data_IF_235885276457
#
_entry.id   IF_235885276457
#
_cell.length_a   1.000
_cell.length_b   1.000
_cell.length_c   1.000
_cell.angle_alpha   90.00
_cell.angle_beta   90.00
_cell.angle_gamma   90.00
#
_symmetry.space_group_name_H-M   'P 1'
#
loop_
_entity.id
_entity.type
_entity.pdbx_description
1 polymer ?
#
# COMPACT_ATOMS: atom_id res chain seq x y z
N UNK A 1 45.23 -14.99 7.03
CA UNK A 1 46.26 -13.57 6.84
C UNK A 1 46.37 -12.28 7.05
N UNK A 2 45.67 -11.51 5.61
CA UNK A 2 45.29 -10.40 6.21
C UNK A 2 45.43 -9.54 7.18
N UNK A 3 44.48 -10.27 7.51
CA UNK A 3 44.09 -9.55 9.25
C UNK A 3 44.98 -9.60 10.14
N UNK A 4 45.67 -10.47 10.78
CA UNK A 4 46.53 -11.22 11.34
C UNK A 4 48.24 -10.11 10.72
N UNK A 5 48.10 -9.98 9.59
CA UNK A 5 49.62 -9.29 9.14
C UNK A 5 49.11 -7.54 9.74
N UNK A 6 48.02 -6.84 9.72
CA UNK A 6 47.12 -5.80 10.14
C UNK A 6 47.12 -5.63 11.55
N UNK A 7 46.92 -6.51 12.13
CA UNK A 7 46.81 -6.84 13.87
C UNK A 7 47.94 -7.02 14.40
N UNK A 8 49.23 -7.29 13.79
CA UNK A 8 50.59 -7.58 14.50
C UNK A 8 51.44 -6.39 13.70
N UNK A 9 50.80 -5.18 12.76
CA UNK A 9 51.87 -4.34 12.72
C UNK A 9 53.11 -5.19 11.62
N UNK A 10 52.83 -5.88 11.20
CA UNK A 10 54.25 -6.94 9.70
C UNK A 10 53.91 -6.68 8.43
N UNK A 11 55.15 -6.18 7.85
CA UNK A 11 55.17 -6.07 6.22
C UNK A 11 54.56 -7.62 6.02
N UNK A 12 53.72 -7.97 5.52
CA UNK A 12 53.83 -9.38 4.57
C UNK A 12 54.20 -9.26 3.35
N UNK A 13 54.68 -9.59 2.12
CA UNK A 13 54.20 -9.99 0.60
C UNK A 13 52.49 -10.07 0.42
N UNK A 14 52.18 -9.56 -0.37
CA UNK A 14 51.06 -9.69 -0.94
C UNK A 14 51.32 -9.44 -2.49
N UNK A 15 50.99 -10.48 -3.44
CA UNK A 15 50.82 -9.96 -4.56
C UNK A 15 49.55 -9.10 -5.18
N UNK A 16 49.55 -8.58 -6.42
CA UNK A 16 48.24 -7.71 -6.66
C UNK A 16 47.04 -8.34 -7.05
N UNK A 17 47.08 -9.62 -6.97
CA UNK A 17 45.85 -10.52 -7.44
C UNK A 17 44.82 -10.31 -5.96
N UNK A 18 45.47 -11.29 -5.20
CA UNK A 18 45.18 -11.56 -3.47
C UNK A 18 44.96 -10.16 -2.90
N UNK A 19 45.46 -8.71 -3.19
CA UNK A 19 45.11 -7.47 -2.60
C UNK A 19 43.66 -7.05 -3.10
N UNK A 20 43.77 -7.23 -4.50
CA UNK A 20 42.48 -7.04 -5.31
C UNK A 20 40.83 -7.70 -5.06
N UNK A 21 41.59 -9.16 -4.51
CA UNK A 21 40.10 -10.30 -4.08
C UNK A 21 40.15 -9.35 -2.72
N UNK A 22 40.73 -9.58 -1.72
CA UNK A 22 40.68 -8.65 -0.14
C UNK A 22 39.87 -7.57 -0.64
N UNK A 23 40.24 -6.67 -0.96
CA UNK A 23 39.76 -5.51 -1.39
C UNK A 23 38.30 -5.25 -1.90
N UNK A 24 37.86 -6.30 -3.09
CA UNK A 24 36.81 -7.03 -3.76
C UNK A 24 35.94 -7.21 -2.43
N UNK A 25 36.13 -8.56 -1.59
CA UNK A 25 35.37 -9.07 -0.62
C UNK A 25 34.67 -7.74 0.72
N UNK A 26 35.95 -7.05 0.97
CA UNK A 26 35.33 -6.11 1.75
C UNK A 26 34.96 -4.87 1.28
N UNK A 27 34.88 -4.69 0.33
CA UNK A 27 34.10 -3.69 0.01
C UNK A 27 32.40 -4.13 -0.23
N UNK A 28 32.47 -5.67 -0.94
CA UNK A 28 30.62 -6.49 -0.98
C UNK A 28 30.40 -6.59 0.58
N UNK A 29 31.07 -6.98 1.29
CA UNK A 29 30.66 -7.21 2.87
C UNK A 29 30.41 -5.56 3.46
N UNK A 30 30.53 -4.73 2.68
CA UNK A 30 30.41 -3.31 3.74
C UNK A 30 31.66 -3.19 4.66
N UNK A 31 32.57 -3.44 4.78
CA UNK A 31 33.61 -3.20 6.16
C UNK A 31 34.26 -2.57 5.26
N UNK A 32 34.32 -1.14 4.68
CA UNK A 32 34.90 0.14 4.32
C UNK A 32 36.04 0.44 4.67
N UNK A 33 36.40 -0.02 6.18
CA UNK A 33 37.90 0.47 6.67
C UNK A 33 38.95 -0.68 6.52
N UNK A 34 38.38 -1.68 6.32
CA UNK A 34 38.81 -2.87 5.59
C UNK A 34 39.63 -2.84 4.65
N UNK A 35 38.52 -2.55 4.05
CA UNK A 35 38.99 -2.37 2.04
C UNK A 35 39.54 -1.17 1.68
N UNK A 36 39.84 0.15 2.82
CA UNK A 36 40.90 1.07 2.46
C UNK A 36 42.10 0.35 2.53
N UNK A 37 42.43 -0.19 4.23
CA UNK A 37 43.55 -0.71 4.25
C UNK A 37 44.70 -1.72 3.32
N UNK A 38 42.93 -2.70 2.30
CA UNK A 38 43.81 -2.96 1.20
C UNK A 38 43.98 -2.55 -0.21
N UNK A 39 43.31 -1.71 -0.13
CA UNK A 39 43.20 -0.96 -1.56
C UNK A 39 44.93 -0.18 -1.29
N UNK A 40 45.09 0.43 0.24
CA UNK A 40 46.10 1.81 0.25
C UNK A 40 48.00 0.74 -0.12
N UNK A 41 47.75 -0.62 0.97
CA UNK A 41 48.64 -1.46 0.80
C UNK A 41 49.08 -2.26 -0.55
N UNK A 42 47.84 -2.14 -1.44
CA UNK A 42 48.02 -2.49 -2.45
C UNK A 42 48.88 -1.49 -3.45
N UNK A 43 48.31 -0.25 -3.23
CA UNK A 43 48.32 1.43 -4.21
C UNK A 43 50.60 1.33 -3.68
N UNK A 44 50.17 1.12 -2.44
CA UNK A 44 52.08 1.33 -1.93
C UNK A 44 52.94 -0.36 -2.56
N UNK A 45 52.34 -1.07 -2.52
CA UNK A 45 53.39 -2.50 -2.63
C UNK A 45 53.37 -2.38 -4.46
N UNK A 46 52.79 -1.97 -4.95
CA UNK A 46 52.13 -2.32 -6.72
C UNK A 46 51.89 -0.97 -6.98
N UNK A 47 52.91 -0.07 -6.92
CA UNK A 47 52.58 1.63 -7.54
C UNK A 47 52.19 1.73 -9.06
N UNK A 48 52.41 0.51 -10.27
CA UNK A 48 52.43 0.51 -11.11
C UNK A 48 50.62 -0.18 -11.59
N UNK A 49 50.40 -1.07 -10.32
CA UNK A 49 48.73 -1.76 -11.03
C UNK A 49 48.34 -0.18 -10.62
N UNK A 50 47.52 -0.32 -11.96
CA UNK A 50 46.32 1.16 -11.99
C UNK A 50 44.42 0.57 -11.74
N UNK A 51 44.68 -0.90 -11.37
CA UNK A 51 43.27 -1.19 -10.41
C UNK A 51 43.01 -0.95 -9.35
N UNK A 52 44.18 -0.22 -7.87
CA UNK A 52 44.20 -0.08 -6.91
C UNK A 52 43.09 1.20 -7.24
N UNK A 53 43.70 2.54 -8.14
CA UNK A 53 43.14 2.95 -8.44
C UNK A 53 41.47 3.29 -8.77
N UNK A 54 41.27 2.29 -9.18
CA UNK A 54 39.83 1.98 -9.57
C UNK A 54 39.49 1.63 -8.09
N UNK A 55 39.54 0.82 -7.93
CA UNK A 55 39.26 0.30 -5.97
C UNK A 55 39.05 1.01 -5.54
N UNK A 56 39.95 2.20 -5.61
CA UNK A 56 39.89 3.19 -4.65
C UNK A 56 38.71 4.45 -4.97
N UNK A 57 38.70 4.92 -6.15
CA UNK A 57 37.04 5.05 -6.40
C UNK A 57 36.21 4.48 -6.61
N UNK A 58 36.07 3.04 -6.21
CA UNK A 58 34.88 2.74 -5.72
C UNK A 58 34.62 2.67 -4.11
N UNK A 59 35.62 2.74 -3.30
CA UNK A 59 35.33 3.07 -1.93
C UNK A 59 34.85 3.88 -2.01
N UNK A 60 35.34 5.08 -2.24
CA UNK A 60 34.74 6.87 -2.13
C UNK A 60 33.50 6.74 -2.44
N UNK A 61 33.21 6.01 -3.87
CA UNK A 61 31.53 5.86 -4.10
C UNK A 61 30.95 5.24 -2.98
N UNK A 62 31.60 3.87 -2.63
CA UNK A 62 30.57 3.33 -1.54
C UNK A 62 30.59 3.66 -0.07
N UNK A 63 31.64 4.89 0.16
CA UNK A 63 31.85 5.66 1.58
C UNK A 63 30.97 6.93 1.58
N UNK A 64 30.53 7.63 0.27
CA UNK A 64 29.29 8.32 0.43
C UNK A 64 29.93 9.80 0.06
N UNK A 65 31.44 9.70 -0.22
CA UNK A 65 32.26 10.86 -0.04
C UNK A 65 32.35 11.25 -1.84
N UNK A 66 31.56 11.62 -2.24
CA UNK A 66 31.26 11.74 -3.80
C UNK A 66 31.78 12.38 -4.72
N UNK A 67 32.20 13.73 -4.00
CA UNK A 67 33.63 14.72 -4.82
C UNK A 67 34.34 14.06 -5.02
N UNK A 68 34.85 13.58 -4.01
CA UNK A 68 36.27 12.94 -4.23
C UNK A 68 36.27 11.55 -4.98
N UNK A 69 35.22 10.94 -5.21
CA UNK A 69 34.97 9.69 -5.58
C UNK A 69 34.81 10.55 -7.25
N UNK A 70 34.70 11.33 -7.70
CA UNK A 70 34.62 12.30 -8.84
C UNK A 70 35.95 12.47 -9.13
N UNK A 71 36.95 12.81 -8.48
CA UNK A 71 38.43 13.01 -8.78
C UNK A 71 39.00 11.77 -8.75
N UNK A 72 38.22 10.82 -8.13
CA UNK A 72 39.54 9.54 -7.98
C UNK A 72 38.99 8.63 -9.41
N UNK A 73 37.65 8.76 -10.23
CA UNK A 73 36.92 8.14 -10.96
C UNK A 73 37.85 9.11 -12.38
N UNK A 74 38.11 10.08 -12.36
CA UNK A 74 39.19 11.10 -13.71
C UNK A 74 40.60 10.61 -13.12
N UNK A 75 41.04 10.48 -11.86
CA UNK A 75 42.52 10.08 -12.04
C UNK A 75 42.53 8.49 -12.37
N UNK A 76 41.46 7.87 -12.17
CA UNK A 76 41.53 6.22 -12.73
C UNK A 76 41.47 5.89 -14.09
N UNK A 77 40.58 6.62 -14.86
CA UNK A 77 40.80 7.38 -16.00
C UNK A 77 41.78 7.67 -17.02
N UNK A 78 42.45 8.35 -16.74
CA UNK A 78 43.43 9.06 -16.68
C UNK A 78 44.99 8.07 -16.95
N UNK A 79 44.77 6.83 -15.78
CA UNK A 79 45.79 5.54 -15.43
C UNK A 79 45.26 4.73 -16.48
N UNK A 80 43.98 4.09 -16.28
CA UNK A 80 43.60 3.12 -17.39
C UNK A 80 42.36 3.43 -18.10
N UNK A 81 42.44 3.94 -18.60
CA UNK A 81 40.51 4.48 -19.71
C UNK A 81 40.29 3.10 -20.28
N UNK A 82 40.31 2.17 -20.21
CA UNK A 82 40.08 1.19 -20.56
C UNK A 82 39.38 -0.10 -19.96
N UNK A 83 39.70 0.29 -18.38
CA UNK A 83 39.81 -0.54 -17.25
C UNK A 83 38.24 -1.43 -16.71
N UNK A 84 38.06 -2.30 -17.00
CA UNK A 84 36.61 -3.04 -17.73
C UNK A 84 35.62 -2.73 -16.38
N UNK A 85 35.84 -2.12 -15.31
CA UNK A 85 35.12 -1.61 -13.80
C UNK A 85 34.71 -0.42 -13.84
N UNK A 86 35.75 0.29 -14.32
CA UNK A 86 35.64 1.95 -14.55
C UNK A 86 34.22 2.58 -14.98
N UNK A 87 33.44 1.95 -15.76
CA UNK A 87 32.01 2.58 -16.22
C UNK A 87 31.32 1.72 -15.33
N UNK A 88 31.64 0.66 -14.51
CA UNK A 88 30.71 0.53 -13.33
C UNK A 88 31.03 1.16 -11.97
N UNK A 89 32.24 1.59 -11.77
CA UNK A 89 32.20 2.73 -10.73
C UNK A 89 31.94 4.21 -11.09
N UNK A 90 31.96 4.36 -12.32
CA UNK A 90 31.25 5.56 -12.78
C UNK A 90 29.36 5.70 -12.47
N UNK A 91 28.87 4.38 -13.19
CA UNK A 91 27.68 4.05 -12.70
C UNK A 91 26.71 4.21 -11.37
N UNK A 92 27.60 3.29 -10.73
CA UNK A 92 27.03 3.50 -8.84
C UNK A 92 27.54 4.79 -8.76
N UNK A 93 28.60 5.71 -8.97
CA UNK A 93 28.58 6.97 -8.90
C UNK A 93 26.90 7.50 -9.41
N UNK A 94 26.93 7.88 -10.73
CA UNK A 94 25.65 8.38 -10.80
C UNK A 94 24.35 8.20 -10.24
N UNK A 95 24.61 7.30 -10.24
CA UNK A 95 23.24 6.58 -9.03
C UNK A 95 23.27 7.13 -7.94
N UNK A 96 24.52 6.95 -6.88
CA UNK A 96 24.32 8.01 -5.73
C UNK A 96 24.25 9.20 -6.10
N UNK A 97 24.17 10.17 -7.29
CA UNK A 97 23.75 11.80 -7.42
C UNK A 97 22.38 11.47 -7.99
N UNK A 98 22.02 10.72 -8.03
CA UNK A 98 20.54 10.64 -8.52
C UNK A 98 20.50 10.95 -10.11
N UNK A 99 21.69 10.40 -10.78
CA UNK A 99 21.74 10.54 -12.41
C UNK A 99 21.25 9.24 -12.91
N UNK A 100 20.06 9.05 -12.63
CA UNK A 100 19.84 7.35 -13.07
C UNK A 100 19.96 7.26 -14.48
N UNK A 101 19.07 8.45 -15.70
CA UNK A 101 20.07 8.27 -16.79
C UNK A 101 20.97 8.01 -16.85
N UNK A 102 21.67 8.60 -17.00
CA UNK A 102 23.60 8.43 -17.19
C UNK A 102 24.16 7.18 -16.36
N UNK A 103 23.72 7.04 -15.23
CA UNK A 103 24.11 5.73 -15.01
C UNK A 103 23.66 4.59 -15.43
N UNK A 104 22.19 4.44 -16.26
CA UNK A 104 21.80 3.21 -16.79
C UNK A 104 22.55 3.09 -18.46
N UNK A 105 23.46 4.32 -18.60
CA UNK A 105 24.13 4.36 -19.67
C UNK A 105 25.37 3.91 -19.66
N UNK A 106 26.24 4.21 -18.34
CA UNK A 106 27.29 3.86 -17.85
C UNK A 106 27.49 2.62 -17.59
N UNK A 107 26.45 1.84 -16.79
CA UNK A 107 26.13 0.34 -16.46
C UNK A 107 26.33 -0.38 -17.73
N UNK A 108 25.51 -0.06 -18.44
CA UNK A 108 25.00 -0.79 -19.83
C UNK A 108 26.20 -0.90 -20.98
N UNK A 109 27.27 0.00 -20.46
CA UNK A 109 28.53 0.12 -21.54
C UNK A 109 29.25 -1.19 -19.97
N UNK A 110 29.41 -0.79 -19.13
CA UNK A 110 30.28 -1.74 -18.14
C UNK A 110 29.72 -3.27 -18.12
N UNK A 111 28.86 -3.51 -18.75
CA UNK A 111 27.99 -5.02 -19.30
C UNK A 111 28.55 -5.25 -20.39
N UNK A 112 29.47 -4.66 -21.47
CA UNK A 112 29.72 -5.03 -22.55
C UNK A 112 31.48 -5.59 -22.51
N UNK A 113 32.33 -5.14 -21.25
CA UNK A 113 33.29 -5.20 -21.15
C UNK A 113 33.22 -6.27 -20.06
N UNK A 114 32.60 -6.42 -18.63
CA UNK A 114 32.50 -6.35 -17.70
C UNK A 114 32.61 -8.51 -17.66
N UNK A 115 33.35 -8.94 -16.59
CA UNK A 115 33.91 -10.63 -16.75
C UNK A 115 32.51 -11.19 -15.74
N UNK A 116 32.10 -10.04 -14.39
CA UNK A 116 31.20 -10.77 -13.98
C UNK A 116 30.07 -9.56 -14.91
N UNK A 117 29.07 -10.14 -14.97
CA UNK A 117 27.40 -9.12 -15.53
C UNK A 117 26.32 -8.87 -14.77
N UNK A 118 26.78 -10.02 -13.48
CA UNK A 118 25.60 -10.26 -11.93
C UNK A 118 25.59 -8.75 -11.50
N UNK A 119 26.13 -8.34 -10.85
CA UNK A 119 25.71 -7.17 -10.22
C UNK A 119 25.53 -6.17 -10.35
N UNK A 120 26.24 -5.86 -12.04
CA UNK A 120 26.06 -4.88 -12.92
C UNK A 120 24.50 -4.57 -13.19
N UNK A 121 23.78 -6.35 -13.50
CA UNK A 121 22.89 -6.40 -14.14
C UNK A 121 21.87 -5.42 -12.58
N UNK A 122 22.12 -6.64 -11.46
CA UNK A 122 21.58 -6.23 -9.82
C UNK A 122 20.93 -4.49 -10.26
N UNK A 123 22.32 -4.05 -10.35
CA UNK A 123 22.03 -2.23 -10.50
C UNK A 123 20.93 -2.03 -11.89
N UNK A 124 20.68 -2.39 -12.67
CA UNK A 124 20.19 -2.13 -13.50
C UNK A 124 19.03 -2.06 -13.39
N UNK A 125 18.63 -3.67 -12.79
CA UNK A 125 17.11 -3.97 -12.45
C UNK A 125 16.70 -3.02 -11.65
N UNK A 126 17.31 -2.80 -10.58
CA UNK A 126 16.90 -1.68 -9.57
C UNK A 126 16.87 -0.53 -9.92
N UNK A 127 17.83 0.11 -11.01
CA UNK A 127 17.77 1.36 -11.27
C UNK A 127 16.56 1.69 -12.25
N UNK A 128 15.72 0.79 -13.05
CA UNK A 128 14.63 0.53 -14.33
C UNK A 128 13.73 0.52 -13.12
N UNK A 129 13.26 -0.08 -11.28
CA UNK A 129 12.28 -0.42 -10.99
C UNK A 129 12.64 1.20 -10.08
N UNK A 130 12.99 1.66 -9.82
CA UNK A 130 13.30 3.09 -9.29
C UNK A 130 12.85 4.24 -10.21
N UNK A 131 13.10 4.10 -11.57
CA UNK A 131 12.28 4.96 -12.49
C UNK A 131 11.29 4.62 -13.30
N UNK A 132 10.70 3.66 -12.90
CA UNK A 132 9.41 3.23 -13.41
C UNK A 132 8.93 2.69 -14.42
N UNK A 133 10.36 1.84 -15.16
CA UNK A 133 10.47 1.15 -16.18
C UNK A 133 10.45 -0.43 -15.98
N UNK A 134 9.60 -0.74 -15.35
CA UNK A 134 9.01 -2.20 -14.95
C UNK A 134 9.94 -3.01 -16.02
N UNK A 135 9.16 -3.21 -17.47
CA UNK A 135 9.78 -3.75 -18.60
C UNK A 135 10.86 -4.26 -18.55
N UNK A 136 11.71 -2.91 -18.33
CA UNK A 136 13.34 -3.26 -18.52
C UNK A 136 13.76 -3.99 -17.47
N UNK A 137 13.52 -3.74 -16.13
CA UNK A 137 13.80 -4.41 -14.44
C UNK A 137 13.35 -6.23 -15.08
N UNK A 138 12.31 -6.45 -15.41
CA UNK A 138 11.40 -7.54 -15.56
C UNK A 138 12.78 -8.42 -16.20
N UNK A 139 13.13 -7.62 -17.39
CA UNK A 139 13.86 -8.01 -18.72
C UNK A 139 15.24 -8.64 -17.88
N UNK A 140 16.18 -7.89 -17.09
CA UNK A 140 17.31 -7.99 -16.58
C UNK A 140 16.71 -9.08 -15.31
N UNK A 141 16.24 -8.81 -14.54
CA UNK A 141 15.98 -10.21 -13.25
C UNK A 141 15.13 -10.99 -14.01
N UNK A 142 15.15 -11.50 -15.41
CA UNK A 142 14.44 -12.89 -16.16
C UNK A 142 15.83 -13.43 -16.54
N UNK A 143 16.51 -12.33 -16.80
CA UNK A 143 17.96 -13.14 -17.36
C UNK A 143 19.02 -13.56 -15.87
N UNK A 144 18.75 -12.37 -14.76
CA UNK A 144 19.39 -13.15 -13.44
C UNK A 144 19.12 -13.99 -12.69
N UNK A 145 17.62 -15.21 -13.55
CA UNK A 145 17.25 -15.97 -12.55
C UNK A 145 17.76 -17.36 -13.37
N UNK A 146 18.06 -17.08 -14.74
CA UNK A 146 18.27 -18.31 -15.49
C UNK A 146 19.63 -18.54 -14.94
N UNK A 147 20.58 -18.00 -14.88
CA UNK A 147 21.92 -17.92 -13.82
C UNK A 147 22.06 -18.19 -12.91
N UNK A 148 21.15 -17.97 -11.71
CA UNK A 148 20.71 -18.37 -10.43
C UNK A 148 19.10 -18.47 -10.36
N UNK A 149 18.68 -19.11 -10.55
CA UNK A 149 17.48 -20.01 -10.72
C UNK A 149 16.63 -20.21 -9.25
N UNK A 150 17.69 -20.41 -8.08
CA UNK A 150 17.19 -20.50 -6.75
C UNK A 150 17.71 -19.42 -5.49
N UNK A 151 17.88 -18.15 -6.24
CA UNK A 151 17.51 -17.04 -5.42
C UNK A 151 16.30 -16.72 -5.26
N UNK A 152 15.84 -16.61 -4.02
CA UNK A 152 14.54 -15.94 -3.58
C UNK A 152 14.14 -14.42 -3.92
N UNK A 153 15.28 -13.29 -3.74
CA UNK A 153 15.29 -12.59 -3.66
C UNK A 153 15.06 -12.21 -5.10
N UNK A 154 15.95 -12.66 -5.95
CA UNK A 154 15.07 -12.28 -7.85
C UNK A 154 13.85 -12.22 -8.06
N UNK A 155 13.51 -14.02 -7.54
CA UNK A 155 11.71 -14.03 -7.29
C UNK A 155 11.06 -12.91 -7.25
N UNK A 156 11.55 -12.13 -5.93
CA UNK A 156 10.52 -11.07 -5.21
C UNK A 156 10.59 -10.07 -5.97
N UNK A 157 11.82 -9.69 -6.52
CA UNK A 157 12.22 -8.51 -7.54
C UNK A 157 11.70 -8.49 -8.59
N UNK A 158 11.00 -9.89 -9.19
CA UNK A 158 10.32 -10.27 -10.61
C UNK A 158 9.43 -9.93 -10.29
N UNK A 159 8.50 -10.53 -9.14
CA UNK A 159 7.18 -10.40 -8.68
C UNK A 159 7.01 -9.12 -8.39
N UNK A 160 7.49 -8.39 -8.25
CA UNK A 160 6.92 -6.79 -7.69
C UNK A 160 7.20 -5.91 -8.54
N UNK A 161 8.50 -6.39 -9.60
CA UNK A 161 8.18 -5.38 -10.94
C UNK A 161 7.15 -5.85 -11.97
N UNK A 162 6.65 -7.18 -11.65
CA UNK A 162 5.43 -7.31 -12.67
C UNK A 162 3.99 -6.80 -11.88
N UNK A 163 3.93 -6.89 -10.25
CA UNK A 163 2.72 -5.96 -10.15
C UNK A 163 2.93 -4.73 -10.30
N UNK A 164 3.79 -4.19 -9.68
CA UNK A 164 4.28 -1.95 -10.08
C UNK A 164 3.69 -1.94 -11.56
N UNK A 165 4.31 -2.93 -12.24
CA UNK A 165 3.30 -2.96 -13.79
C UNK A 165 2.05 -3.55 -14.63
N UNK A 166 1.34 -3.78 -13.69
CA UNK A 166 0.58 -4.45 -13.43
C UNK A 166 0.02 -5.55 -14.99
N UNK A 167 1.28 -6.30 -14.60
CA UNK A 167 0.91 -7.16 -15.57
C UNK A 167 0.96 -8.65 -14.74
N UNK A 168 0.11 -8.82 -14.48
CA UNK A 168 -0.62 -10.19 -13.89
C UNK A 168 -0.84 -11.24 -14.41
N UNK A 169 -1.05 -11.11 -15.96
CA UNK A 169 -1.34 -12.30 -16.67
C UNK A 169 0.12 -13.29 -16.79
N UNK A 170 0.86 -12.34 -17.05
CA UNK A 170 2.40 -11.88 -17.46
C UNK A 170 3.36 -12.73 -16.64
N UNK A 171 2.86 -12.19 -15.04
CA UNK A 171 3.26 -13.10 -14.50
C UNK A 171 3.41 -14.43 -13.50
N UNK A 172 1.65 -14.83 -14.14
CA UNK A 172 1.35 -16.29 -13.83
C UNK A 172 1.77 -17.02 -15.22
N UNK A 173 1.85 -16.56 -15.89
CA UNK A 173 2.61 -17.39 -17.17
C UNK A 173 4.16 -17.79 -17.27
N UNK A 174 4.71 -16.60 -16.76
CA UNK A 174 6.08 -16.70 -16.03
C UNK A 174 6.61 -17.71 -15.26
N UNK A 175 5.77 -17.64 -13.95
CA UNK A 175 5.53 -18.31 -12.95
C UNK A 175 5.67 -19.85 -13.00
N UNK A 176 4.67 -20.04 -13.61
CA UNK A 176 4.08 -21.62 -14.40
C UNK A 176 5.10 -21.92 -14.81
N UNK A 177 5.70 -21.43 -15.96
CA UNK A 177 7.12 -21.57 -17.28
C UNK A 177 8.47 -22.19 -15.66
N UNK A 178 8.56 -21.63 -15.13
CA UNK A 178 9.54 -21.47 -14.06
C UNK A 178 9.00 -22.32 -12.87
N UNK A 179 8.15 -22.79 -12.33
CA UNK A 179 7.79 -24.03 -11.50
C UNK A 179 7.87 -25.14 -12.87
N UNK A 180 7.45 -25.17 -13.47
CA UNK A 180 7.23 -27.02 -14.83
C UNK A 180 8.87 -26.98 -14.58
N UNK A 181 10.39 -26.28 -14.20
CA UNK A 181 11.43 -26.37 -13.89
C UNK A 181 12.03 -26.85 -12.62
N UNK A 182 11.23 -25.89 -11.41
CA UNK A 182 11.48 -25.77 -10.28
C UNK A 182 10.01 -26.42 -9.43
N UNK A 183 9.74 -27.21 -9.38
CA UNK A 183 8.54 -27.57 -8.94
C UNK A 183 8.51 -27.60 -7.05
N UNK A 184 9.86 -27.42 -7.01
CA UNK A 184 9.48 -27.12 -5.13
C UNK A 184 10.44 -25.57 -4.90
N UNK A 185 9.91 -25.53 -5.46
CA UNK A 185 10.07 -23.66 -5.32
C UNK A 185 9.01 -22.97 -4.28
N UNK A 186 8.84 -23.20 -3.27
CA UNK A 186 8.12 -22.30 -2.11
C UNK A 186 7.71 -21.07 -2.75
N UNK A 187 8.88 -20.02 -2.78
CA UNK A 187 8.97 -18.56 -3.43
C UNK A 187 7.78 -18.66 -4.76
N UNK A 188 8.32 -19.32 -5.33
CA UNK A 188 7.58 -19.41 -6.93
C UNK A 188 6.06 -19.81 -6.82
N UNK A 189 5.51 -20.42 -5.97
CA UNK A 189 4.29 -20.93 -5.74
C UNK A 189 3.59 -20.24 -5.11
N UNK A 190 4.16 -19.21 -3.96
CA UNK A 190 3.94 -17.84 -3.36
C UNK A 190 3.61 -17.01 -4.34
N UNK A 191 4.58 -16.83 -5.41
CA UNK A 191 4.20 -15.12 -6.25
C UNK A 191 3.65 -15.52 -7.21
N UNK A 192 2.86 -17.43 -7.81
CA UNK A 192 1.61 -17.41 -9.16
C UNK A 192 0.56 -17.50 -7.65
N UNK A 193 0.40 -17.80 -6.20
CA UNK A 193 -1.13 -17.48 -5.76
C UNK A 193 -0.83 -16.07 -5.24
N UNK A 194 -0.16 -15.08 -5.08
CA UNK A 194 -0.13 -13.39 -5.36
C UNK A 194 -0.50 -12.71 -6.46
N UNK A 195 -0.32 -13.34 -7.58
CA UNK A 195 -0.68 -12.85 -9.20
C UNK A 195 -2.22 -13.47 -8.95
N UNK A 196 -2.41 -14.63 -9.04
CA UNK A 196 -3.70 -14.74 -8.81
C UNK A 196 -4.72 -14.27 -8.05
N UNK A 197 -4.60 -13.63 -7.20
CA UNK A 197 -4.87 -13.05 -5.68
C UNK A 197 -5.43 -11.88 -6.36
N UNK A 198 -4.13 -10.99 -7.01
CA UNK A 198 -4.94 -9.58 -7.71
C UNK A 198 -5.66 -9.62 -8.83
N UNK A 199 -6.24 -10.76 -9.18
CA UNK A 199 -6.98 -11.13 -10.44
C UNK A 199 -8.27 -11.82 -9.85
N UNK A 200 -8.79 -11.73 -8.78
CA UNK A 200 -9.80 -12.16 -8.24
C UNK A 200 -10.02 -13.76 -8.33
N UNK A 201 -8.44 -14.20 -8.79
CA UNK A 201 -8.86 -15.97 -9.12
C UNK A 201 -8.70 -16.78 -7.91
N UNK A 202 -9.46 -16.55 -6.70
CA UNK A 202 -8.64 -17.29 -5.24
C UNK A 202 -8.82 -18.45 -4.95
N UNK A 203 -9.86 -19.46 -6.01
CA UNK A 203 -9.45 -21.08 -5.97
C UNK A 203 -7.85 -21.40 -6.18
N UNK A 204 -7.57 -20.30 -7.41
CA UNK A 204 -5.94 -20.84 -7.96
C UNK A 204 -4.94 -20.37 -7.03
N UNK A 205 -5.33 -18.80 -6.51
CA UNK A 205 -4.61 -18.56 -5.65
C UNK A 205 -4.03 -19.06 -4.28
N UNK A 206 -5.40 -20.11 -3.80
CA UNK A 206 -5.29 -20.61 -2.51
C UNK A 206 -4.76 -21.96 -3.15
N UNK A 207 -4.87 -22.84 -3.86
CA UNK A 207 -4.14 -23.87 -4.51
C UNK A 207 -2.82 -23.47 -4.58
N UNK A 208 -2.26 -22.21 -5.12
CA UNK A 208 -1.22 -21.88 -5.12
C UNK A 208 -0.35 -22.08 -3.44
N UNK A 209 -0.96 -21.15 -2.86
CA UNK A 209 -0.83 -21.40 -1.28
C UNK A 209 -0.28 -22.56 -0.69
N UNK A 210 -1.78 -23.29 -1.01
CA UNK A 210 -1.16 -24.52 -0.35
C UNK A 210 0.38 -25.54 -1.08
N UNK A 211 0.46 -25.33 -2.05
CA UNK A 211 1.24 -25.79 -2.63
C UNK A 211 2.89 -25.82 -1.85
N UNK A 212 2.79 -24.21 -1.57
CA UNK A 212 3.92 -22.92 -1.10
C UNK A 212 3.88 -23.78 0.33
N UNK A 213 2.94 -24.33 0.88
CA UNK A 213 3.01 -24.32 2.40
C UNK A 213 2.87 -26.04 2.46
N UNK A 214 3.11 -26.62 1.32
CA UNK A 214 3.45 -28.03 1.77
C UNK A 214 4.88 -28.19 1.24
N UNK A 215 5.44 -27.17 0.98
CA UNK A 215 6.95 -27.43 0.59
C UNK A 215 7.63 -26.66 1.62
N UNK A 216 7.14 -25.83 2.35
CA UNK A 216 7.68 -25.29 3.54
C UNK A 216 6.76 -25.19 4.46
N UNK A 217 6.67 -25.88 5.22
CA UNK A 217 4.76 -25.82 6.48
C UNK A 217 5.28 -24.38 7.25
N UNK A 218 6.83 -23.53 7.29
CA UNK A 218 6.91 -22.58 8.09
C UNK A 218 6.79 -20.98 7.62
N UNK A 219 6.21 -21.03 6.16
CA UNK A 219 6.39 -20.04 5.04
C UNK A 219 5.27 -19.22 5.65
N UNK A 220 5.83 -17.96 6.27
CA UNK A 220 4.73 -16.99 6.73
C UNK A 220 3.79 -16.41 6.15
N UNK A 221 4.54 -15.62 5.14
CA UNK A 221 4.34 -15.09 4.18
C UNK A 221 3.16 -15.73 3.46
N UNK A 222 2.97 -16.71 3.41
CA UNK A 222 1.98 -17.83 2.28
C UNK A 222 0.96 -18.10 3.20
N UNK A 223 1.30 -18.44 4.73
CA UNK A 223 0.16 -18.37 5.73
C UNK A 223 -0.31 -17.19 6.04
N UNK A 224 0.06 -15.90 5.91
CA UNK A 224 -0.96 -15.11 6.01
C UNK A 224 -1.72 -14.09 4.52
N UNK A 225 -0.75 -14.58 3.50
CA UNK A 225 -1.94 -14.31 2.38
C UNK A 225 -2.93 -15.51 2.18
N UNK A 226 -3.15 -16.61 2.28
CA UNK A 226 -4.14 -17.63 2.57
C UNK A 226 -5.16 -17.27 3.39
N UNK A 227 -4.88 -16.34 4.88
CA UNK A 227 -5.89 -15.66 5.72
C UNK A 227 -6.76 -14.58 5.07
N UNK A 228 -5.37 -13.82 4.11
CA UNK A 228 -6.72 -12.95 3.67
C UNK A 228 -7.47 -13.50 2.08
N UNK A 229 -6.63 -14.55 1.48
CA UNK A 229 -7.73 -14.97 0.36
C UNK A 229 -8.94 -15.63 0.59
N UNK A 230 -8.89 -16.42 2.05
CA UNK A 230 -9.95 -16.77 2.61
C UNK A 230 -10.84 -15.66 3.42
N UNK A 231 -10.33 -14.85 3.79
CA UNK A 231 -11.56 -13.85 4.55
C UNK A 231 -12.46 -12.79 2.81
N UNK A 232 -11.28 -12.63 1.96
CA UNK A 232 -12.17 -12.58 0.79
C UNK A 232 -13.46 -13.16 0.20
N UNK A 233 -13.43 -14.50 0.67
CA UNK A 233 -14.08 -15.56 0.37
C UNK A 233 -14.56 -15.71 1.52
N UNK A 234 -15.39 -14.95 2.38
CA UNK A 234 -16.04 -14.58 3.54
C UNK A 234 -16.12 -15.89 4.66
N UNK A 235 -14.73 -16.78 4.29
CA UNK A 235 -14.71 -18.17 5.35
C UNK A 235 -13.66 -17.60 6.61
N UNK A 236 -14.08 -16.76 6.89
CA UNK A 236 -13.30 -16.50 8.35
C UNK A 236 -12.90 -17.75 9.46
N UNK A 237 -13.57 -18.65 9.35
CA UNK A 237 -12.77 -19.84 10.10
C UNK A 237 -11.47 -20.35 9.75
N UNK A 238 -11.25 -20.53 8.51
CA UNK A 238 -9.99 -21.02 7.83
C UNK A 238 -8.94 -19.77 7.76
N UNK A 239 -9.38 -18.39 7.77
CA UNK A 239 -8.60 -17.53 7.52
C UNK A 239 -7.75 -17.25 9.08
N UNK A 240 -8.91 -17.36 10.13
CA UNK A 240 -8.60 -17.33 11.69
C UNK A 240 -7.71 -18.15 11.36
N UNK A 241 -7.46 -19.28 11.54
CA UNK A 241 -6.23 -20.57 11.51
C UNK A 241 -4.76 -20.16 10.55
N UNK A 242 -5.22 -19.58 9.49
CA UNK A 242 -3.87 -19.49 8.85
C UNK A 242 -3.72 -18.12 9.23
N UNK A 243 -4.11 -17.00 9.59
CA UNK A 243 -3.41 -15.94 10.31
C UNK A 243 -2.63 -16.24 11.78
N UNK A 244 -3.24 -17.56 12.12
CA UNK A 244 -2.85 -17.96 13.96
C UNK A 244 -1.26 -18.88 13.32
N UNK A 245 -1.23 -19.43 12.29
CA UNK A 245 -0.35 -20.30 11.73
C UNK A 245 0.56 -19.13 11.50
N UNK A 246 0.81 -18.45 11.05
CA UNK A 246 1.37 -16.83 10.22
C UNK A 246 2.22 -16.62 11.59
N UNK A 247 1.45 -16.56 13.00
CA UNK A 247 1.79 -16.34 14.13
C UNK A 247 3.15 -17.30 14.76
N UNK A 248 2.36 -18.62 14.51
CA UNK A 248 3.51 -19.04 14.93
C UNK A 248 4.65 -19.52 14.51
N UNK A 249 4.58 -18.93 13.52
CA UNK A 249 6.29 -18.92 12.46
C UNK A 249 7.12 -17.67 12.63
N UNK A 250 6.69 -16.65 13.05
CA UNK A 250 7.58 -15.23 13.22
C UNK A 250 7.41 -14.80 14.02
N UNK A 251 7.48 -13.81 14.58
CA UNK A 251 7.25 -12.52 15.34
C UNK A 251 6.33 -12.03 15.60
N UNK A 252 4.34 -12.11 16.30
CA UNK A 252 3.48 -11.39 16.30
C UNK A 252 3.97 -9.95 15.72
N UNK A 253 2.75 -9.76 14.90
CA UNK A 253 3.26 -7.85 14.46
C UNK A 253 1.51 -7.69 14.64
N UNK A 254 1.77 -6.50 15.13
CA UNK A 254 -0.33 -5.86 15.02
C UNK A 254 -0.65 -5.80 14.15
N UNK A 255 -0.42 -5.94 12.79
CA UNK A 255 -1.52 -5.84 11.69
C UNK A 255 -2.16 -7.62 11.96
N UNK A 256 -0.80 -8.61 12.03
CA UNK A 256 -1.67 -10.00 12.05
C UNK A 256 -2.59 -10.06 13.17
N UNK A 257 -2.10 -9.24 14.32
CA UNK A 257 -3.40 -9.20 15.34
C UNK A 257 -4.88 -8.53 14.67
N UNK A 258 -4.72 -7.73 13.98
CA UNK A 258 -6.05 -6.83 13.83
C UNK A 258 -6.71 -8.22 13.00
N UNK A 259 -5.86 -8.08 12.02
CA UNK A 259 -7.00 -9.11 11.03
C UNK A 259 -7.29 -10.67 11.83
N UNK A 260 -6.89 -11.11 12.61
CA UNK A 260 -7.16 -12.40 13.62
C UNK A 260 -8.70 -11.52 14.28
N UNK A 261 -8.58 -10.20 14.61
CA UNK A 261 -9.67 -9.54 15.62
C UNK A 261 -10.57 -9.65 14.50
N UNK A 262 -10.11 -9.44 12.92
CA UNK A 262 -11.85 -8.93 12.32
C UNK A 262 -12.48 -10.33 12.09
N UNK A 263 -11.44 -11.45 11.81
CA UNK A 263 -11.88 -12.60 11.31
C UNK A 263 -12.89 -13.30 13.14
N UNK A 264 -12.38 -12.72 14.09
CA UNK A 264 -13.03 -13.06 15.50
C UNK A 264 -14.16 -12.34 15.46
N UNK A 265 -14.69 -11.39 15.24
CA UNK A 265 -16.27 -10.22 15.17
C UNK A 265 -16.54 -10.46 13.91
N UNK A 266 -15.82 -11.20 12.92
CA UNK A 266 -16.83 -11.76 11.50
C UNK A 266 -17.64 -13.13 11.92
N UNK A 267 -17.53 -14.13 12.74
CA UNK A 267 -17.49 -15.01 13.86
C UNK A 267 -18.61 -15.41 14.79
N UNK A 268 -18.65 -14.03 15.36
CA UNK A 268 -19.37 -13.70 16.39
C UNK A 268 -18.62 -13.66 17.86
N UNK A 269 -17.15 -13.86 17.91
CA UNK A 269 -16.37 -14.19 18.98
C UNK A 269 -16.13 -12.27 19.73
N UNK A 270 -17.11 -11.47 19.79
CA UNK A 270 -16.69 -10.34 20.17
C UNK A 270 -15.74 -9.98 21.39
N UNK A 271 -15.46 -11.14 22.37
CA UNK A 271 -14.92 -10.31 23.48
C UNK A 271 -12.94 -11.57 23.35
N UNK A 272 -13.19 -12.02 22.77
CA UNK A 272 -11.78 -12.71 21.49
C UNK A 272 -11.28 -11.60 20.52
N UNK A 273 -11.88 -11.24 19.74
CA UNK A 273 -11.98 -10.26 18.61
C UNK A 273 -11.38 -8.98 19.88
N UNK A 274 -11.90 -8.54 20.52
CA UNK A 274 -11.67 -7.10 21.34
C UNK A 274 -10.17 -7.63 22.04
N UNK A 275 -9.96 -8.54 23.03
CA UNK A 275 -8.52 -8.68 23.28
C UNK A 275 -7.30 -8.82 21.84
N UNK A 276 -8.12 -9.57 20.77
CA UNK A 276 -6.81 -9.54 19.39
C UNK A 276 -6.71 -7.59 19.35
N UNK A 277 -7.54 -7.27 18.61
CA UNK A 277 -7.43 -5.93 18.86
C UNK A 277 -6.79 -4.63 19.37
N UNK A 278 -6.73 -5.27 20.95
CA UNK A 278 -6.44 -4.52 21.76
C UNK A 278 -4.26 -4.88 22.18
N UNK A 279 -4.41 -6.26 21.51
CA UNK A 279 -3.16 -6.49 21.12
C UNK A 279 -1.97 -6.11 19.95
N UNK A 280 -3.11 -6.12 18.87
CA UNK A 280 -2.97 -4.69 17.58
C UNK A 280 -2.52 -3.57 17.85
N UNK A 281 -3.56 -3.07 18.96
CA UNK A 281 -3.29 -1.16 18.81
C UNK A 281 -1.95 -0.74 20.30
N UNK A 282 -1.65 -2.11 20.77
CA UNK A 282 -0.65 -2.48 21.33
C UNK A 282 0.75 -2.39 21.11
N UNK A 283 1.10 -3.22 20.39
CA UNK A 283 2.22 -3.86 19.29
C UNK A 283 2.11 -2.18 18.14
N UNK A 284 0.86 -1.97 17.58
CA UNK A 284 1.15 -0.72 16.09
C UNK A 284 0.40 0.41 16.78
N UNK A 285 0.59 1.44 17.77
CA UNK A 285 0.11 2.77 18.12
C UNK A 285 -0.69 3.50 16.79
N UNK A 286 -0.44 2.73 15.81
CA UNK A 286 0.09 4.10 14.49
C UNK A 286 -1.12 3.44 13.33
N UNK A 287 -1.54 1.85 14.08
CA UNK A 287 -2.31 0.95 13.38
C UNK A 287 -3.75 1.63 13.65
N UNK A 288 -4.58 2.73 12.51
CA UNK A 288 -5.73 3.50 12.84
C UNK A 288 -7.03 2.39 12.85
N UNK A 289 -6.96 1.27 11.76
CA UNK A 289 -7.86 0.24 11.64
C UNK A 289 -7.95 -0.29 12.74
N UNK A 290 -7.23 -0.78 13.60
CA UNK A 290 -7.34 -1.70 14.73
C UNK A 290 -8.05 -0.73 16.07
N UNK A 291 -8.13 0.54 15.81
CA UNK A 291 -8.89 1.81 16.61
C UNK A 291 -9.75 1.75 16.22
N UNK A 292 -10.45 1.99 14.74
CA UNK A 292 -11.96 1.84 14.67
C UNK A 292 -12.31 0.61 15.30
N UNK A 293 -12.50 -0.42 14.80
CA UNK A 293 -12.25 -2.11 15.06
C UNK A 293 -13.14 -1.86 16.36
N UNK A 294 -11.94 -1.76 17.29
CA UNK A 294 -12.42 -1.42 18.80
C UNK A 294 -12.92 -0.83 18.87
N UNK A 295 -13.22 0.43 18.36
CA UNK A 295 -14.26 1.79 18.90
C UNK A 295 -15.83 0.85 18.35
N UNK A 296 -16.04 -0.02 17.11
CA UNK A 296 -17.30 -0.60 16.67
C UNK A 296 -17.80 -1.45 17.92
N UNK A 297 -17.02 -2.57 18.23
CA UNK A 297 -16.77 -3.83 19.10
C UNK A 297 -17.36 -3.06 20.48
N UNK A 298 -16.83 -2.09 20.91
CA UNK A 298 -17.21 -1.35 22.27
C UNK A 298 -18.58 -0.54 22.18
N UNK A 299 -19.01 -0.04 20.71
CA UNK A 299 -19.94 0.34 20.75
C UNK A 299 -21.48 -0.57 20.55
N UNK A 300 -20.98 -1.57 20.00
CA UNK A 300 -21.72 -2.89 19.54
C UNK A 300 -22.11 -3.46 20.74
N UNK A 301 -21.46 -3.42 22.24
CA UNK A 301 -21.63 -3.83 23.57
C UNK A 301 -21.77 -2.78 24.02
N UNK A 302 -22.30 -1.62 23.81
CA UNK A 302 -23.28 -0.41 25.11
C UNK A 302 -22.03 0.07 25.66
N UNK A 303 -20.62 -0.30 25.37
CA UNK A 303 -19.57 0.73 25.79
C UNK A 303 -19.17 1.54 25.69
N UNK A 304 -20.02 2.27 25.00
CA UNK A 304 -19.93 4.09 24.24
C UNK A 304 -19.14 5.27 24.65
N UNK A 305 -18.89 4.99 25.55
CA UNK A 305 -17.85 5.94 26.18
C UNK A 305 -16.20 5.64 26.03
N UNK A 306 -16.06 4.57 26.02
CA UNK A 306 -14.86 3.16 25.79
C UNK A 306 -14.69 3.83 24.20
N UNK A 307 -15.52 3.23 23.47
CA UNK A 307 -16.07 3.42 22.28
C UNK A 307 -15.56 4.73 21.29
N UNK A 308 -16.25 5.91 22.06
CA UNK A 308 -15.95 7.07 21.55
C UNK A 308 -14.32 7.55 21.58
N UNK A 309 -13.99 6.84 23.13
CA UNK A 309 -12.12 7.54 23.09
C UNK A 309 -11.08 6.60 21.94
N UNK A 310 -11.62 5.24 21.16
CA UNK A 310 -10.98 4.75 19.78
C UNK A 310 -10.92 5.23 18.83
N UNK A 311 -12.92 5.77 18.47
CA UNK A 311 -12.71 6.47 17.31
C UNK A 311 -12.06 7.60 17.63
N UNK A 312 -11.70 8.20 18.67
CA UNK A 312 -11.23 9.91 18.90
C UNK A 312 -9.15 9.29 18.04
N UNK A 313 -9.01 8.26 18.84
CA UNK A 313 -7.34 7.79 18.39
C UNK A 313 -7.37 7.52 17.08
N UNK A 314 -8.60 6.70 16.31
CA UNK A 314 -8.32 6.56 14.96
C UNK A 314 -8.21 7.96 14.24
N UNK A 315 -9.18 8.66 14.56
CA UNK A 315 -9.62 10.07 13.59
C UNK A 315 -8.33 10.72 13.79
N UNK A 316 -7.44 10.39 15.25
CA UNK A 316 -5.85 11.26 15.27
C UNK A 316 -5.35 10.81 14.62
N UNK A 317 -4.80 10.00 13.95
CA UNK A 317 -3.97 9.06 12.91
C UNK A 317 -4.47 9.14 11.11
N UNK A 318 -5.88 8.95 10.88
CA UNK A 318 -6.12 9.60 9.72
C UNK A 318 -7.39 10.47 9.92
N UNK A 319 -7.10 11.76 10.14
CA UNK A 319 -8.39 12.86 10.01
C UNK A 319 -9.36 12.99 8.76
N UNK A 320 -8.46 12.16 7.75
CA UNK A 320 -8.87 12.47 6.67
C UNK A 320 -10.29 11.55 6.03
N UNK A 321 -9.99 10.34 6.52
CA UNK A 321 -10.77 9.33 6.61
C UNK A 321 -12.65 9.68 6.77
N UNK A 322 -13.10 9.52 6.26
CA UNK A 322 -15.00 9.72 6.09
C UNK A 322 -15.55 8.75 6.76
N UNK A 323 -14.89 7.54 6.87
CA UNK A 323 -15.67 6.29 7.50
C UNK A 323 -15.38 6.54 9.37
N UNK A 324 -14.55 6.91 9.37
CA UNK A 324 -14.13 7.26 11.24
C UNK A 324 -15.08 8.08 11.45
N UNK A 325 -15.15 9.04 11.21
CA UNK A 325 -16.27 10.42 11.12
C UNK A 325 -17.92 9.64 11.33
N UNK A 326 -18.19 8.63 10.14
CA UNK A 326 -19.37 8.20 10.51
C UNK A 326 -19.40 7.07 11.88
N UNK A 327 -19.03 6.45 12.09
CA UNK A 327 -18.71 5.41 12.79
C UNK A 327 -18.59 6.49 14.00
N UNK A 328 -18.10 7.38 14.61
CA UNK A 328 -18.21 8.83 16.16
C UNK A 328 -19.47 9.06 15.31
N UNK A 329 -20.28 9.05 14.74
CA UNK A 329 -20.85 10.61 14.42
C UNK A 329 -22.33 9.05 15.14
N UNK A 330 -22.54 7.62 14.87
CA UNK A 330 -23.08 6.69 15.14
C UNK A 330 -23.41 6.66 16.64
N UNK A 331 -21.86 6.07 17.35
CA UNK A 331 -21.75 6.55 18.32
C UNK A 331 -22.24 7.69 19.64
N UNK A 332 -21.70 8.99 18.92
CA UNK A 332 -22.49 10.31 19.69
C UNK A 332 -24.11 10.01 19.47
N UNK A 333 -24.80 9.70 18.26
CA UNK A 333 -26.09 10.17 18.00
C UNK A 333 -26.54 8.71 19.56
N UNK A 334 -26.12 7.76 19.41
CA UNK A 334 -26.44 6.28 20.57
C UNK A 334 -25.92 7.04 22.08
N UNK A 335 -25.48 8.07 22.11
CA UNK A 335 -25.26 8.80 23.64
C UNK A 335 -26.15 9.65 23.70
N UNK A 336 -27.26 10.14 22.62
CA UNK A 336 -27.86 11.51 22.50
C UNK A 336 -27.39 12.80 22.49
N UNK A 337 -25.51 12.58 22.17
CA UNK A 337 -25.16 14.01 21.99
C UNK A 337 -25.34 14.38 20.78
N UNK A 338 -26.31 14.84 20.19
CA UNK A 338 -26.35 14.99 18.82
C UNK A 338 -26.21 16.16 18.49
N UNK A 339 -25.16 17.34 19.18
CA UNK A 339 -24.38 18.29 18.32
C UNK A 339 -23.01 17.77 18.24
N UNK A 340 -22.57 16.74 18.91
CA UNK A 340 -21.14 16.39 18.78
C UNK A 340 -21.25 15.54 17.41
N UNK A 341 -22.37 14.56 17.42
CA UNK A 341 -22.93 13.94 15.65
C UNK A 341 -22.75 15.14 15.08
N UNK A 342 -23.60 15.72 15.07
CA UNK A 342 -23.76 16.94 13.76
C UNK A 342 -22.42 17.41 12.82
N UNK A 343 -21.28 17.68 14.08
CA UNK A 343 -19.84 18.22 13.93
C UNK A 343 -18.98 16.97 13.42
N UNK A 344 -19.43 15.84 13.53
CA UNK A 344 -19.09 14.28 12.74
C UNK A 344 -19.15 14.51 11.56
N UNK A 345 -20.61 14.64 11.38
CA UNK A 345 -20.88 14.43 9.63
C UNK A 345 -20.61 16.11 8.93
N UNK A 346 -20.57 17.06 9.38
CA UNK A 346 -19.90 18.10 9.47
C UNK A 346 -18.45 17.70 8.25
N UNK A 347 -17.50 17.05 9.30
CA UNK A 347 -16.25 16.82 9.07
C UNK A 347 -16.37 15.78 7.62
N UNK A 348 -16.98 14.76 7.63
CA UNK A 348 -17.82 14.08 6.48
C UNK A 348 -17.60 15.07 5.75
N UNK A 349 -18.59 15.53 5.37
CA UNK A 349 -18.54 15.98 4.32
C UNK A 349 -17.60 17.09 3.51
N UNK A 350 -17.03 17.74 4.36
CA UNK A 350 -15.71 18.01 4.22
C UNK A 350 -14.71 17.34 3.73
N UNK A 351 -14.45 16.71 4.15
CA UNK A 351 -13.33 15.13 3.73
C UNK A 351 -13.77 14.80 2.22
N UNK A 352 -15.15 14.48 1.94
CA UNK A 352 -15.51 14.28 0.48
C UNK A 352 -15.72 15.79 -0.18
N UNK A 353 -15.63 17.03 0.37
CA UNK A 353 -15.82 18.00 -0.63
C UNK A 353 -16.86 17.82 -1.29
N UNK A 354 -18.03 17.82 -0.59
CA UNK A 354 -19.45 17.35 -1.03
C UNK A 354 -19.91 19.33 -0.40
N UNK A 355 -20.24 19.94 -1.51
CA UNK A 355 -20.52 21.50 -1.29
C UNK A 355 -22.08 22.25 -2.27
N UNK A 356 -22.43 20.88 -3.19
CA UNK A 356 -23.63 21.51 -3.82
C UNK A 356 -24.82 20.47 -3.26
N UNK A 357 -26.40 20.87 -3.47
CA UNK A 357 -27.15 19.97 -3.22
C UNK A 357 -26.95 18.68 -4.33
N UNK A 358 -26.70 18.90 -5.35
CA UNK A 358 -26.67 17.28 -6.28
C UNK A 358 -25.31 16.30 -5.51
N UNK A 359 -24.27 16.85 -5.08
CA UNK A 359 -23.73 16.07 -4.54
C UNK A 359 -24.47 15.51 -2.91
N UNK A 360 -24.69 16.58 -2.01
CA UNK A 360 -25.81 15.90 -0.81
C UNK A 360 -26.38 14.65 -1.26
N UNK A 361 -27.57 15.02 -2.03
CA UNK A 361 -28.13 13.70 -2.93
C UNK A 361 -27.76 12.83 -2.76
N UNK A 362 -26.83 12.59 -3.90
CA UNK A 362 -25.92 11.05 -3.93
C UNK A 362 -25.45 10.81 -3.09
N UNK A 363 -24.28 11.35 -2.07
CA UNK A 363 -24.28 10.90 -0.67
C UNK A 363 -25.38 10.35 0.12
N UNK A 364 -26.75 11.41 0.23
CA UNK A 364 -27.61 10.44 1.11
C UNK A 364 -28.36 9.34 0.66
N UNK A 365 -27.97 9.19 -1.24
CA UNK A 365 -28.18 7.90 -1.40
C UNK A 365 -27.33 6.63 -1.34
N UNK A 366 -25.86 7.02 -1.42
CA UNK A 366 -25.18 6.28 -0.72
C UNK A 366 -25.36 5.54 0.69
N UNK A 367 -25.63 6.87 1.61
CA UNK A 367 -25.85 6.42 2.97
C UNK A 367 -27.30 5.64 3.17
N UNK A 368 -28.69 5.70 2.48
CA UNK A 368 -29.34 4.67 2.77
C UNK A 368 -29.20 3.24 1.84
N UNK A 369 -28.39 3.35 1.09
CA UNK A 369 -27.78 1.74 0.64
C UNK A 369 -26.87 1.05 1.63
N UNK A 370 -26.12 1.73 2.72
CA UNK A 370 -25.48 1.19 3.63
C UNK A 370 -26.49 1.42 4.91
N UNK A 371 -27.75 1.51 4.83
CA UNK A 371 -29.09 1.37 5.83
C UNK A 371 -29.08 2.44 7.26
N UNK A 372 -28.01 3.80 6.54
CA UNK A 372 -27.69 4.75 7.11
C UNK A 372 -28.82 6.16 7.15
N UNK A 373 -30.00 5.33 7.57
CA UNK A 373 -31.08 6.56 7.16
C UNK A 373 -30.87 7.64 8.44
N UNK A 374 -30.47 7.84 9.21
CA UNK A 374 -30.40 8.87 10.03
C UNK A 374 -29.40 10.09 9.69
N UNK A 375 -28.27 9.12 9.57
CA UNK A 375 -27.17 10.15 8.45
C UNK A 375 -27.80 10.73 7.50
N UNK A 376 -28.48 10.22 6.38
CA UNK A 376 -28.84 10.43 5.19
C UNK A 376 -29.96 11.67 5.54
N UNK A 377 -30.98 11.22 6.51
CA UNK A 377 -31.54 12.67 6.91
C UNK A 377 -31.01 13.53 7.49
N UNK A 378 -30.19 13.33 8.26
CA UNK A 378 -28.94 14.76 9.22
C UNK A 378 -28.70 15.13 7.55
N UNK A 379 -27.63 14.53 7.08
CA UNK A 379 -26.75 15.57 5.62
C UNK A 379 -27.71 16.22 4.96
N UNK A 380 -29.25 15.73 4.78
CA UNK A 380 -30.25 16.71 4.04
C UNK A 380 -30.84 18.12 4.42
N UNK A 381 -30.70 17.19 5.59
CA UNK A 381 -31.43 18.54 6.89
C UNK A 381 -30.54 19.80 6.70
N UNK A 382 -28.98 19.57 7.03
CA UNK A 382 -28.17 20.73 6.89
C UNK A 382 -27.60 21.08 5.85
N UNK A 383 -28.26 19.93 4.56
CA UNK A 383 -28.23 20.59 2.78
C UNK A 383 -29.50 21.83 2.83
N UNK A 384 -30.24 21.55 3.78
CA UNK A 384 -32.13 22.55 3.42
C UNK A 384 -31.03 23.88 4.53
N UNK A 385 -30.61 24.00 5.27
CA UNK A 385 -30.07 24.91 6.38
C UNK A 385 -29.00 25.66 5.84
N UNK A 386 -28.05 25.26 4.81
CA UNK A 386 -27.21 25.75 3.90
C UNK A 386 -27.59 26.43 2.79
N UNK A 387 -28.27 25.62 2.15
CA UNK A 387 -29.72 26.57 1.30
C UNK A 387 -30.84 26.33 1.12
N UNK A 388 -31.28 27.36 2.26
CA UNK A 388 -32.66 28.00 2.53
C UNK A 388 -33.46 28.09 1.42
N UNK A 389 -33.17 28.98 0.84
CA UNK A 389 -33.63 29.62 -0.55
C UNK A 389 -33.64 28.70 -1.74
N UNK A 390 -33.04 27.62 -2.13
CA UNK A 390 -32.95 27.27 -2.90
C UNK A 390 -34.50 25.98 -3.06
N UNK A 391 -34.88 25.91 -4.79
CA UNK A 391 -35.89 25.55 -4.59
C UNK A 391 -35.48 24.01 -4.99
N UNK A 392 -34.46 23.82 -5.49
CA UNK A 392 -33.78 22.30 -5.74
C UNK A 392 -33.57 21.92 -4.41
N UNK A 393 -32.88 21.97 -3.20
CA UNK A 393 -32.62 21.64 -2.11
C UNK A 393 -33.65 21.08 -1.42
N UNK A 394 -34.94 21.67 -1.39
CA UNK A 394 -36.22 21.74 -0.78
C UNK A 394 -36.87 20.29 -1.72
N UNK A 395 -36.94 20.14 -2.95
CA UNK A 395 -37.06 19.32 -3.74
C UNK A 395 -36.41 17.97 -3.13
N UNK A 396 -35.36 18.06 -3.47
CA UNK A 396 -34.32 16.85 -2.86
C UNK A 396 -34.89 16.27 -1.30
N UNK A 397 -35.11 17.21 -0.66
CA UNK A 397 -35.12 17.08 0.98
C UNK A 397 -36.82 16.35 0.97
N UNK A 398 -37.65 17.22 0.29
CA UNK A 398 -38.67 16.15 0.33
C UNK A 398 -39.00 15.31 -0.22
N UNK A 399 -38.78 15.17 -1.53
CA UNK A 399 -38.64 13.58 -2.25
C UNK A 399 -37.66 12.60 -1.43
N UNK A 400 -36.73 12.72 -0.55
CA UNK A 400 -36.24 11.87 0.42
C UNK A 400 -37.01 11.26 1.30
N UNK A 401 -37.84 12.19 1.61
CA UNK A 401 -39.04 11.87 3.04
C UNK A 401 -39.90 11.13 2.41
N UNK A 402 -40.41 11.14 1.38
CA UNK A 402 -41.08 10.27 -0.13
C UNK A 402 -40.63 8.81 0.62
N UNK A 403 -39.31 8.79 -0.45
CA UNK A 403 -38.45 7.78 -0.36
C UNK A 403 -38.10 6.95 1.13
N UNK A 404 -38.01 7.41 2.09
CA UNK A 404 -38.42 6.97 3.54
C UNK A 404 -39.32 6.77 4.44
N UNK A 405 -40.35 7.16 3.29
CA UNK A 405 -42.09 6.71 3.74
C UNK A 405 -42.03 7.60 4.59
N UNK A 406 -41.61 8.92 5.31
CA UNK A 406 -42.07 9.69 5.89
C UNK A 406 -43.50 10.41 5.74
N UNK A 407 -44.18 10.09 5.58
CA UNK A 407 -45.60 10.47 4.52
C UNK A 407 -45.94 11.97 4.97
N UNK A 408 -46.13 12.04 6.69
CA UNK A 408 -46.55 13.39 7.43
C UNK A 408 -45.55 14.57 7.03
N UNK A 409 -44.09 14.27 6.94
CA UNK A 409 -43.55 15.23 7.24
C UNK A 409 -42.86 15.79 5.55
N UNK A 410 -43.17 14.71 4.61
CA UNK A 410 -42.79 14.76 2.90
C UNK A 410 -43.66 15.82 3.06
N UNK A 411 -45.40 15.51 2.98
CA UNK A 411 -46.84 16.14 2.81
C UNK A 411 -46.70 17.76 3.57
N UNK A 412 -45.92 18.15 4.69
CA UNK A 412 -45.99 18.96 5.29
C UNK A 412 -44.87 20.16 4.43
N UNK A 413 -44.04 19.38 4.37
CA UNK A 413 -42.76 20.06 3.11
C UNK A 413 -43.29 20.57 1.68
N UNK A 414 -43.81 19.50 1.02
CA UNK A 414 -44.15 19.69 -0.22
C UNK A 414 -45.33 21.00 -0.57
N UNK A 415 -46.30 21.14 0.82
CA UNK A 415 -47.18 22.22 0.62
C UNK A 415 -46.37 23.59 1.41
N UNK A 416 -45.40 23.04 2.01
CA UNK A 416 -44.48 24.95 2.22
C UNK A 416 -43.81 24.79 1.66
N UNK A 417 -42.86 23.91 0.54
CA UNK A 417 -41.83 24.67 -1.03
C UNK A 417 -43.03 24.84 -2.02
N UNK A 418 -44.12 24.19 -1.91
CA UNK A 418 -45.55 25.26 -3.18
C UNK A 418 -45.64 26.27 -3.41
N UNK A 419 -45.65 26.52 -1.90
CA UNK A 419 -46.33 27.71 -1.26
C UNK A 419 -44.90 28.76 -1.66
N UNK A 420 -44.63 28.39 -1.03
CA UNK A 420 -42.69 28.99 -1.60
C UNK A 420 -42.70 29.29 -2.79
N UNK A 421 -42.13 28.43 -3.93
CA UNK A 421 -41.66 28.50 -4.86
C UNK A 421 -42.14 27.85 -6.21
N UNK A 422 -43.40 27.81 -6.08
CA UNK A 422 -44.62 27.25 -6.72
C UNK A 422 -43.96 26.15 -8.08
N UNK A 423 -44.52 26.55 -9.43
CA UNK A 423 -44.10 25.73 -10.07
C UNK A 423 -42.34 25.10 -10.62
N UNK A 424 -41.65 26.01 -10.15
CA UNK A 424 -39.87 25.57 -9.95
C UNK A 424 -39.71 24.71 -8.94
N UNK A 425 -40.69 24.57 -7.83
CA UNK A 425 -40.31 23.52 -6.77
C UNK A 425 -40.72 21.99 -7.66
N UNK A 426 -42.24 21.82 -8.53
CA UNK A 426 -42.58 20.73 -8.93
C UNK A 426 -41.39 20.30 -10.33
N UNK A 427 -40.45 21.24 -10.70
CA UNK A 427 -39.97 21.24 -12.00
C UNK A 427 -38.40 19.81 -11.40
N UNK A 428 -37.87 20.82 -10.07
CA UNK A 428 -36.74 20.05 -9.23
C UNK A 428 -37.35 18.57 -8.81
N UNK A 429 -38.60 18.45 -7.78
CA UNK A 429 -38.80 17.69 -7.62
C UNK A 429 -38.95 16.74 -8.28
N UNK A 430 -39.36 16.47 -9.61
CA UNK A 430 -39.65 15.39 -10.98
C UNK A 430 -37.96 15.04 -11.70
N UNK A 431 -37.63 16.10 -11.62
CA UNK A 431 -36.15 16.06 -12.08
C UNK A 431 -35.14 14.99 -11.39
N UNK A 432 -35.32 15.29 -9.67
CA UNK A 432 -34.71 13.74 -8.92
C UNK A 432 -35.29 12.97 -8.56
N UNK A 433 -36.41 12.65 -8.78
CA UNK A 433 -37.30 11.66 -8.41
C UNK A 433 -38.71 11.73 -8.79
N UNK A 434 -38.80 11.05 -10.35
CA UNK A 434 -39.45 10.75 -11.35
C UNK A 434 -40.56 10.01 -11.21
N UNK A 435 -40.42 9.11 -10.42
CA UNK A 435 -41.71 8.37 -9.75
C UNK A 435 -42.65 9.21 -8.77
N UNK A 436 -42.09 10.06 -8.11
CA UNK A 436 -43.17 10.63 -7.44
C UNK A 436 -44.38 11.64 -8.66
N UNK A 437 -43.85 12.10 -9.70
CA UNK A 437 -44.65 12.05 -10.82
C UNK A 437 -45.64 11.30 -10.79
N UNK A 438 -45.43 9.98 -10.91
CA UNK A 438 -47.10 8.83 -11.06
C UNK A 438 -47.63 8.79 -9.59
N UNK A 439 -47.42 9.35 -8.80
CA UNK A 439 -48.18 9.58 -7.11
C UNK A 439 -49.17 10.52 -7.39
N UNK A 440 -50.05 9.60 -7.23
CA UNK A 440 -51.65 10.32 -7.00
C UNK A 440 -51.83 11.56 -5.72
N UNK A 441 -51.09 11.01 -4.65
CA UNK A 441 -51.28 11.58 -3.60
C UNK A 441 -50.71 13.13 -4.08
N UNK A 442 -49.45 12.43 -4.22
CA UNK A 442 -48.12 13.88 -4.99
C UNK A 442 -48.59 15.10 -5.84
N UNK A 443 -49.69 14.26 -6.70
CA UNK A 443 -50.00 15.09 -8.01
C UNK A 443 -51.52 16.16 -7.13
N UNK A 444 -52.72 15.20 -6.71
CA UNK A 444 -53.35 15.87 -5.88
C UNK A 444 -52.86 17.40 -4.97
N UNK A 445 -51.89 17.17 -4.32
CA UNK A 445 -51.16 18.08 -3.66
C UNK A 445 -50.61 19.45 -4.22
N UNK A 446 -49.86 19.36 -5.67
CA UNK A 446 -49.70 20.22 -6.08
C UNK A 446 -50.80 20.51 -7.16
N UNK A 447 -51.60 20.24 -7.50
CA UNK A 447 -52.56 20.73 -8.28
C UNK A 447 -53.73 21.91 -7.07
N UNK A 448 -53.70 21.02 -5.93
CA UNK A 448 -54.30 21.26 -4.90
C UNK A 448 -53.54 22.97 -4.21
N UNK A 449 -52.30 23.00 -4.41
CA UNK A 449 -51.86 23.93 -4.54
C UNK A 449 -51.30 25.33 -4.91
N UNK A 450 -51.33 25.06 -6.12
CA UNK A 450 -50.70 25.30 -7.71
C UNK A 450 -52.03 25.27 -8.66
N UNK A 451 -53.24 26.00 -8.79
CA UNK A 451 -54.58 25.99 -9.52
C UNK A 451 -54.63 26.34 -10.67
N UNK A 452 -53.22 26.89 -11.26
CA UNK A 452 -53.03 27.21 -12.38
C UNK A 452 -51.84 26.92 -12.80
N UNK A 453 -51.21 26.30 -12.78
CA UNK A 453 -50.33 25.74 -13.55
C UNK A 453 -50.67 24.54 -14.99
#
# INVERSE_FOLDING_TARGET
RFEDQIRLNQSGFFDVDELEEIADYYLETGQLQRALLAIDLGGDLHPYATTFAVKRARYLVASHQLDLAKEAIQHAEELAPNHPDLEWVRGQWLMRLGKNSEAIQALRKALQTAEDPFPIQGHLASLYTAMGQFHHAVKVLKAMIREEPKDDHLLYMLAANFDMAGQDDKAIEWFKGYLDQYPYSETGWYHLGAAYFRLDDWDKALDAMDYALVIDENFTAAHFDRGRILEEQENYAQALIAFQSAMDTDDPNGYTWYRIGVCQQALGQAEEAIESLKLATKMDEDLDEAWIELAILFGENGRLFEAIQHAKKALSLDPDNPDYYLVAYDLYTQLGLLLEAEKMLKMVLKSLRIEEPAGLLEYAKSLLEMDQIDAAHSVLRMGLERYPDSPEMWAIYCGFLYAIQEMTLAANHLKEALLRYGSSFSTHLYAHYPKLAEDQHVRDAITKHLPHA
#
